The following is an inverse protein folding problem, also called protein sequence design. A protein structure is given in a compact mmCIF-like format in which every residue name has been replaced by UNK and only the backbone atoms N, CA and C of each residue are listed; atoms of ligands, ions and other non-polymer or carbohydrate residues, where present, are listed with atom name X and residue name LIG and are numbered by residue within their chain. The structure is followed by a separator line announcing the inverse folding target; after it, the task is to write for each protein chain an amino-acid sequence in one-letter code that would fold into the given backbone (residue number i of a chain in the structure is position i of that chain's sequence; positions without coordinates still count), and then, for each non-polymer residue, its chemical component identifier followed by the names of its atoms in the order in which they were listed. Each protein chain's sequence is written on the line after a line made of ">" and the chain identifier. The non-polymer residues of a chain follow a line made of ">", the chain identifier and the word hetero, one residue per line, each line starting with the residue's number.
data_IF_765394079565
#
_entry.id   IF_765394079565
#
_cell.length_a   1.000
_cell.length_b   1.000
_cell.length_c   1.000
_cell.angle_alpha   90.00
_cell.angle_beta   90.00
_cell.angle_gamma   90.00
#
_symmetry.space_group_name_H-M   'P 1'
#
loop_
_entity.id
_entity.type
_entity.pdbx_description
1 polymer ?
#
# COMPACT_ATOMS: atom_id res chain seq x y z
N UNK A 1 -16.04 33.03 -4.20
CA UNK A 1 -15.61 31.37 -5.05
C UNK A 1 -14.62 31.19 -4.28
N UNK A 2 -15.01 29.96 -3.52
CA UNK A 2 -13.78 29.33 -2.91
C UNK A 2 -12.47 28.96 -3.61
N UNK A 3 -11.39 28.25 -3.64
CA UNK A 3 -10.02 28.21 -4.23
C UNK A 3 -10.79 26.70 -4.14
N UNK A 4 -11.31 26.35 -4.92
CA UNK A 4 -11.14 24.88 -4.75
C UNK A 4 -10.04 24.55 -5.59
N UNK A 5 -9.20 23.83 -4.73
CA UNK A 5 -7.64 23.05 -5.23
C UNK A 5 -7.58 22.23 -6.40
N UNK A 6 -7.44 22.69 -7.42
CA UNK A 6 -7.36 22.14 -8.86
C UNK A 6 -6.47 20.80 -8.68
N UNK A 7 -6.80 19.50 -8.87
CA UNK A 7 -6.26 18.63 -8.98
C UNK A 7 -5.17 17.96 -10.12
N UNK A 8 -4.57 17.20 -10.02
CA UNK A 8 -2.86 17.02 -10.39
C UNK A 8 -2.71 15.89 -11.08
N UNK A 9 -1.56 15.17 -11.83
CA UNK A 9 -1.42 13.88 -11.96
C UNK A 9 0.30 13.49 -10.74
N UNK A 10 -0.04 12.50 -10.29
CA UNK A 10 0.58 12.18 -9.13
C UNK A 10 1.46 11.68 -9.55
N UNK A 11 2.87 12.46 -9.78
CA UNK A 11 3.88 11.91 -9.79
C UNK A 11 5.09 12.48 -9.11
N UNK A 12 4.41 12.51 -7.70
CA UNK A 12 5.49 12.55 -6.31
C UNK A 12 4.35 12.60 -5.28
N UNK A 13 5.31 11.33 -4.82
CA UNK A 13 4.79 10.79 -3.09
C UNK A 13 3.59 9.96 -2.97
N UNK A 14 3.10 10.10 -2.21
CA UNK A 14 1.29 9.26 -2.11
C UNK A 14 0.39 9.99 -2.95
N UNK A 15 -0.40 9.22 -3.49
CA UNK A 15 -1.46 8.99 -4.45
C UNK A 15 -2.86 9.58 -3.90
N UNK A 16 -3.26 10.60 -3.42
CA UNK A 16 -4.92 10.59 -2.60
C UNK A 16 -5.71 11.10 -3.85
N UNK A 17 -6.69 10.55 -3.38
CA UNK A 17 -8.00 10.53 -4.80
C UNK A 17 -8.87 12.22 -4.30
N UNK A 18 -8.47 13.17 -3.11
CA UNK A 18 -8.56 14.06 -2.96
C UNK A 18 -7.78 15.09 -3.77
N UNK A 19 -7.13 15.12 -4.07
CA UNK A 19 -5.57 15.76 -4.39
C UNK A 19 -5.49 15.34 -5.64
N UNK A 20 -5.39 14.49 -6.40
CA UNK A 20 -4.82 13.65 -7.76
C UNK A 20 -5.78 12.79 -8.77
N UNK A 21 -5.78 13.20 -10.02
CA UNK A 21 -6.33 12.24 -10.39
C UNK A 21 -6.21 10.69 -10.55
N UNK A 22 -6.47 9.68 -10.44
CA UNK A 22 -6.92 8.27 -9.76
C UNK A 22 -7.19 7.38 -10.54
N UNK A 23 -6.86 6.41 -11.28
CA UNK A 23 -7.40 5.06 -11.71
C UNK A 23 -7.74 4.42 -10.78
N UNK A 24 -9.46 4.21 -10.87
CA UNK A 24 -9.95 2.67 -10.26
C UNK A 24 -9.61 1.50 -10.06
N UNK A 25 -8.94 0.85 -9.30
CA UNK A 25 -8.01 -0.29 -8.77
C UNK A 25 -9.40 -1.41 -8.81
N UNK A 26 -10.75 -1.40 -8.89
CA UNK A 26 -12.02 -2.22 -8.26
C UNK A 26 -11.58 -3.50 -7.97
N UNK A 27 -11.33 -4.20 -9.46
CA UNK A 27 -11.05 -5.73 -9.16
C UNK A 27 -10.46 -5.58 -8.43
N UNK A 28 -8.43 -5.61 -8.55
CA UNK A 28 -7.55 -5.58 -7.81
C UNK A 28 -7.76 -5.69 -6.22
N UNK A 29 -8.39 -4.50 -5.60
CA UNK A 29 -9.38 -3.90 -4.41
C UNK A 29 -10.17 -5.05 -4.20
N UNK A 30 -10.90 -5.24 -4.68
CA UNK A 30 -11.95 -6.99 -4.42
C UNK A 30 -10.84 -7.98 -4.23
N UNK A 31 -10.50 -8.34 -5.33
CA UNK A 31 -9.30 -9.69 -4.82
C UNK A 31 -8.98 -9.51 -3.48
N UNK A 32 -7.92 -8.45 -3.39
CA UNK A 32 -7.04 -8.09 -2.18
C UNK A 32 -7.94 -8.11 -1.00
N UNK A 33 -9.06 -7.80 -0.73
CA UNK A 33 -9.97 -7.23 0.06
C UNK A 33 -10.85 -9.38 0.56
N UNK A 34 -10.81 -9.84 -0.85
CA UNK A 34 -11.08 -11.26 -0.25
C UNK A 34 -10.19 -12.22 0.20
N UNK A 35 -8.96 -11.96 -0.26
CA UNK A 35 -7.99 -12.62 0.31
C UNK A 35 -7.47 -12.14 1.66
N UNK A 36 -7.37 -10.88 2.10
CA UNK A 36 -7.67 -10.95 3.65
C UNK A 36 -8.77 -11.54 4.39
N UNK A 37 -9.96 -11.31 3.81
CA UNK A 37 -11.50 -12.20 4.64
C UNK A 37 -10.81 -13.84 4.68
N UNK A 38 -10.50 -14.20 3.56
CA UNK A 38 -9.84 -15.36 4.02
C UNK A 38 -8.70 -16.04 4.85
N UNK A 39 -7.94 -14.87 5.54
CA UNK A 39 -7.27 -14.71 6.31
C UNK A 39 -5.75 -15.48 5.72
N UNK A 40 -5.78 -14.74 3.92
CA UNK A 40 -4.02 -15.17 3.38
C UNK A 40 -3.09 -14.14 3.92
N UNK A 41 -1.85 -14.98 3.79
CA UNK A 41 -0.71 -13.81 4.22
C UNK A 41 0.28 -13.33 2.19
N UNK A 42 -0.21 -12.32 2.24
CA UNK A 42 -0.38 -12.08 0.66
C UNK A 42 1.04 -11.12 0.82
N UNK A 43 1.36 -11.56 -0.50
CA UNK A 43 2.54 -10.80 -0.57
C UNK A 43 2.60 -9.75 -1.70
N UNK A 44 2.95 -8.36 -2.24
CA UNK A 44 2.24 -7.63 -3.00
C UNK A 44 3.68 -7.29 -4.26
N UNK A 45 3.71 -8.06 -4.79
CA UNK A 45 5.12 -7.60 -5.92
C UNK A 45 4.39 -6.23 -6.85
N UNK A 46 4.83 -5.28 -6.86
CA UNK A 46 4.51 -4.30 -7.83
C UNK A 46 5.94 -3.42 -8.28
N UNK A 47 5.93 -3.12 -9.46
CA UNK A 47 7.09 -1.94 -9.70
C UNK A 47 6.90 -0.80 -8.94
N UNK A 48 8.50 -0.30 -8.48
CA UNK A 48 8.38 0.63 -7.97
C UNK A 48 7.47 1.94 -8.36
N UNK A 49 6.96 3.04 -7.72
CA UNK A 49 6.35 4.55 -7.29
C UNK A 49 4.90 4.16 -8.52
N UNK A 50 4.40 2.78 -7.91
CA UNK A 50 2.75 2.13 -8.45
C UNK A 50 1.61 2.86 -7.65
N UNK A 51 2.03 3.37 -6.44
CA UNK A 51 1.07 3.35 -5.55
C UNK A 51 0.29 2.56 -4.93
N UNK A 52 1.37 1.63 -4.36
CA UNK A 52 0.96 0.47 -3.48
C UNK A 52 0.30 0.65 -1.81
N UNK A 53 0.57 1.53 -1.20
CA UNK A 53 0.70 1.96 0.02
C UNK A 53 -0.50 2.38 -0.34
N UNK A 54 -0.71 3.85 -0.77
CA UNK A 54 -1.96 4.35 -1.06
C UNK A 54 -3.46 3.27 -1.47
N UNK A 55 -2.67 2.08 -2.31
CA UNK A 55 -3.86 1.21 -2.63
C UNK A 55 -4.30 -0.16 -0.61
N UNK A 56 -3.46 -0.01 -0.59
CA UNK A 56 -3.69 -0.47 0.96
C UNK A 56 -4.26 0.26 1.46
N UNK A 57 -4.26 1.24 2.08
CA UNK A 57 -5.08 2.18 2.57
C UNK A 57 -6.55 2.46 2.17
N UNK A 58 -6.38 2.51 1.15
CA UNK A 58 -7.76 2.68 0.11
C UNK A 58 -8.52 1.38 0.61
N UNK A 59 -7.51 0.19 0.28
CA UNK A 59 -8.42 -1.32 0.31
C UNK A 59 -8.84 -0.93 2.06
N UNK A 60 -8.06 -0.96 3.18
CA UNK A 60 -7.81 -1.40 3.96
C UNK A 60 -9.58 -0.64 5.07
N UNK A 61 -9.21 0.83 4.35
CA UNK A 61 -10.32 1.78 4.86
C UNK A 61 -11.80 1.99 4.30
N UNK A 62 -11.67 1.11 3.72
CA UNK A 62 -12.74 1.09 3.39
C UNK A 62 -13.72 -0.63 3.62
N UNK A 63 -12.42 -1.67 3.73
CA UNK A 63 -12.74 -2.74 4.40
C UNK A 63 -12.98 -2.76 6.08
N UNK A 64 -12.59 -1.71 6.77
CA UNK A 64 -13.04 -0.93 8.03
C UNK A 64 -14.91 -0.52 7.98
N UNK A 65 -14.80 0.42 6.89
CA UNK A 65 -15.93 0.83 6.72
C UNK A 65 -17.22 0.02 7.01
N UNK A 66 -16.61 -0.78 5.40
CA UNK A 66 -17.84 -2.19 5.57
C UNK A 66 -17.97 -3.09 6.36
N UNK A 67 -16.84 -3.81 7.06
CA UNK A 67 -17.04 -4.59 8.45
C UNK A 67 -15.73 -4.05 9.39
N UNK A 68 -17.08 -3.34 10.67
CA UNK A 68 -15.63 -2.56 11.66
C UNK A 68 -14.94 -3.74 12.15
N UNK A 69 -15.25 -5.29 12.23
CA UNK A 69 -14.25 -6.47 12.91
C UNK A 69 -12.97 -6.14 12.78
N UNK A 70 -12.33 -5.02 11.20
CA UNK A 70 -10.93 -5.38 11.07
C UNK A 70 -10.28 -4.77 12.01
N UNK A 71 -9.19 -5.14 12.24
CA UNK A 71 -8.44 -4.18 12.96
C UNK A 71 -6.81 -3.97 12.19
N UNK A 72 -6.47 -2.92 11.11
CA UNK A 72 -5.33 -2.71 10.44
C UNK A 72 -4.48 -2.14 11.43
N UNK A 73 -2.99 -2.78 10.93
CA UNK A 73 -2.23 -1.93 11.60
C UNK A 73 -1.11 -1.80 10.53
N UNK A 74 -0.55 -0.97 10.20
CA UNK A 74 0.07 -0.18 8.85
C UNK A 74 1.47 0.15 9.52
N UNK A 75 2.82 -0.65 8.97
CA UNK A 75 4.44 -0.63 9.38
C UNK A 75 4.83 -0.48 8.75
N UNK A 76 5.83 0.51 8.38
CA UNK A 76 6.65 0.62 7.28
C UNK A 76 8.39 0.68 8.01
N UNK A 77 9.34 -0.49 6.98
CA UNK A 77 10.36 -0.69 7.75
C UNK A 77 11.68 -0.31 6.76
N UNK A 78 11.38 1.04 6.33
CA UNK A 78 12.22 1.81 5.28
C UNK A 78 13.96 2.16 5.93
N UNK A 79 13.28 2.48 7.11
CA UNK A 79 14.54 3.27 7.52
C UNK A 79 15.30 2.02 8.95
N UNK A 80 15.23 0.71 8.89
CA UNK A 80 15.37 -0.52 9.71
C UNK A 80 16.69 -1.17 9.06
N UNK A 81 16.85 -1.00 7.73
CA UNK A 81 17.75 -1.89 7.31
C UNK A 81 19.37 -1.93 7.57
N UNK A 82 20.13 -0.83 7.73
CA UNK A 82 21.06 -1.05 7.90
C UNK A 82 21.28 -1.23 9.99
N UNK A 83 20.13 -1.04 10.69
CA UNK A 83 20.56 -1.40 12.02
C UNK A 83 20.52 -2.65 12.92
N UNK A 84 20.88 -2.67 13.70
CA UNK A 84 21.03 -4.02 14.89
C UNK A 84 19.45 -4.67 14.93
N UNK A 85 19.39 -5.87 14.99
CA UNK A 85 18.12 -6.71 15.56
C UNK A 85 17.25 -6.53 16.66
N UNK A 86 18.08 -6.35 18.00
CA UNK A 86 17.28 -5.32 18.79
C UNK A 86 16.85 -4.04 18.62
N UNK A 87 17.71 -3.03 18.02
CA UNK A 87 17.09 -1.45 17.51
C UNK A 87 16.03 -2.10 16.58
N UNK A 88 15.91 -2.76 15.69
CA UNK A 88 14.92 -2.48 15.03
C UNK A 88 13.66 -3.39 15.59
N UNK A 89 13.71 -4.26 16.99
CA UNK A 89 12.48 -4.66 17.68
C UNK A 89 11.84 -3.61 18.50
N UNK A 90 12.97 -2.85 18.64
CA UNK A 90 12.30 -1.80 19.61
C UNK A 90 11.53 -0.79 18.75
N UNK A 91 12.38 -0.01 17.62
CA UNK A 91 11.93 0.46 16.69
C UNK A 91 10.37 0.47 16.37
N UNK A 92 10.41 -1.28 15.76
CA UNK A 92 9.03 -1.67 15.69
C UNK A 92 8.05 -1.97 16.91
N UNK A 93 8.51 -1.89 18.20
CA UNK A 93 7.79 -1.59 19.59
C UNK A 93 7.07 -0.35 18.98
N UNK A 94 7.98 0.59 18.88
CA UNK A 94 7.36 2.14 19.03
C UNK A 94 5.78 2.27 17.96
N UNK A 95 6.59 1.91 16.44
CA UNK A 95 5.61 2.80 15.38
C UNK A 95 4.33 1.04 15.84
N UNK A 96 4.69 -0.19 16.43
CA UNK A 96 3.66 -0.77 16.56
C UNK A 96 2.30 0.00 17.96
N UNK A 97 2.87 0.64 18.66
CA UNK A 97 2.34 1.19 19.76
C UNK A 97 1.04 2.40 18.70
N UNK A 98 2.17 3.23 17.85
CA UNK A 98 1.67 4.14 17.27
C UNK A 98 0.35 4.27 16.49
N UNK A 99 0.92 3.02 15.68
CA UNK A 99 -0.24 2.85 14.72
C UNK A 99 -2.21 1.83 15.53
N UNK A 100 -1.24 1.70 16.86
CA UNK A 100 -2.47 0.47 17.38
C UNK A 100 -3.21 2.11 18.17
N UNK A 101 -2.53 2.91 18.27
CA UNK A 101 -3.36 3.99 18.86
C UNK A 101 -4.07 4.72 18.10
N UNK A 102 -3.17 5.08 16.67
CA UNK A 102 -3.98 5.51 15.95
C UNK A 102 -5.22 4.92 15.35
N UNK A 103 -5.47 3.82 15.43
CA UNK A 103 -6.72 2.81 14.80
C UNK A 103 -7.73 3.04 16.19
N UNK A 104 -6.96 3.00 17.26
CA UNK A 104 -8.01 2.75 18.60
C UNK A 104 -8.58 4.23 18.44
N UNK A 105 -7.85 5.54 17.92
CA UNK A 105 -8.64 6.40 18.31
C UNK A 105 -10.00 6.78 17.29
N UNK A 106 -9.49 5.76 15.47
CA UNK A 106 -10.07 6.48 14.59
C UNK A 106 -11.65 5.62 14.97
N UNK A 107 -11.20 4.25 15.30
CA UNK A 107 -12.72 3.49 16.05
C UNK A 107 -13.47 3.96 16.92
N UNK A 108 -13.00 5.02 17.44
CA UNK A 108 -13.70 5.72 18.77
C UNK A 108 -13.42 4.10 19.95
N UNK A 109 -12.85 3.01 20.07
CA UNK A 109 -12.62 1.85 20.93
C UNK A 109 -11.87 2.85 22.21
N UNK A 110 -12.22 3.01 23.62
CA UNK A 110 -11.35 2.94 24.15
C UNK A 110 -11.33 1.78 25.28
N UNK A 111 -9.79 1.17 25.27
CA UNK A 111 -9.96 0.23 26.13
C UNK A 111 -8.58 0.40 27.24
N UNK A 112 -9.00 0.48 28.48
CA UNK A 112 -7.99 1.19 29.68
C UNK A 112 -6.65 -0.01 29.76
N UNK A 113 -6.95 -1.12 29.05
CA UNK A 113 -6.07 -2.39 29.47
C UNK A 113 -4.95 -2.17 28.30
N UNK A 114 -5.46 -2.20 27.03
CA UNK A 114 -4.91 -1.68 26.24
C UNK A 114 -3.59 -0.45 26.53
N UNK A 115 -4.29 0.66 26.75
CA UNK A 115 -3.14 2.01 27.52
C UNK A 115 -1.85 0.52 27.82
N UNK A 116 -2.42 -0.10 28.85
CA UNK A 116 -1.33 -0.33 29.70
C UNK A 116 -0.52 -1.54 29.45
N UNK A 117 -1.11 -2.40 28.25
CA UNK A 117 -0.21 -3.45 27.08
C UNK A 117 0.93 -2.10 26.55
N UNK A 118 0.53 -1.53 25.81
CA UNK A 118 0.97 -0.25 24.89
C UNK A 118 1.58 0.29 25.56
N UNK A 119 1.93 0.72 26.78
CA UNK A 119 3.13 1.30 27.94
C UNK A 119 3.41 -0.13 28.68
N UNK A 120 4.12 -1.47 28.92
CA UNK A 120 4.56 -2.17 29.40
C UNK A 120 5.58 -3.24 28.58
N UNK A 121 4.34 -3.60 27.74
CA UNK A 121 5.16 -5.07 26.73
C UNK A 121 6.35 -3.92 25.64
N UNK A 122 7.19 -4.70 25.91
CA UNK A 122 8.19 -4.72 24.92
C UNK A 122 8.80 -5.40 24.34
N UNK A 123 8.55 -5.20 22.67
CA UNK A 123 9.34 -6.08 21.52
C UNK A 123 10.61 -6.99 21.34
N UNK A 124 11.36 -7.26 22.17
CA UNK A 124 12.90 -7.15 22.14
C UNK A 124 12.84 -8.16 21.08
N UNK A 125 12.44 -9.24 20.17
CA UNK A 125 12.89 -10.26 19.61
C UNK A 125 11.25 -10.89 18.98
N UNK A 126 11.33 -12.13 18.08
CA UNK A 126 10.26 -12.65 16.95
C UNK A 126 9.32 -12.94 18.56
N UNK A 127 10.01 -13.74 19.64
CA UNK A 127 9.21 -14.43 20.60
C UNK A 127 8.28 -13.66 21.26
N UNK A 128 9.05 -12.37 21.67
CA UNK A 128 8.23 -11.09 22.18
C UNK A 128 7.15 -10.61 21.59
N UNK A 129 7.84 -10.83 20.18
CA UNK A 129 6.78 -9.94 18.96
C UNK A 129 5.12 -11.41 19.18
N UNK A 130 5.40 -12.43 18.89
CA UNK A 130 4.23 -13.57 19.13
C UNK A 130 3.45 -13.03 20.10
N UNK A 131 3.91 -13.11 21.57
CA UNK A 131 3.85 -12.87 22.61
C UNK A 131 2.83 -11.76 22.78
N UNK A 132 2.62 -10.21 22.32
CA UNK A 132 2.18 -9.22 22.05
C UNK A 132 0.96 -8.95 21.50
N UNK A 133 1.06 -9.51 20.15
CA UNK A 133 -0.28 -10.10 19.06
C UNK A 133 -1.11 -10.66 20.20
N UNK A 134 -0.41 -12.33 20.54
CA UNK A 134 -1.55 -12.91 21.52
C UNK A 134 -2.33 -12.35 22.31
N UNK A 135 -1.72 -11.52 23.14
CA UNK A 135 -2.10 -10.69 24.38
C UNK A 135 -2.90 -9.37 23.71
N UNK A 136 -2.72 -8.74 22.92
CA UNK A 136 -3.79 -7.60 21.67
C UNK A 136 -5.01 -8.19 21.41
N UNK A 137 -4.76 -9.58 20.76
CA UNK A 137 -6.38 -10.09 20.44
C UNK A 137 -7.16 -10.34 21.39
N UNK A 138 -5.82 -10.62 22.07
CA UNK A 138 -7.13 -11.45 24.04
C UNK A 138 -7.74 -10.29 24.23
N UNK A 139 -7.01 -9.06 24.35
CA UNK A 139 -7.44 -7.55 25.17
C UNK A 139 -9.08 -7.09 24.04
N UNK A 140 -8.30 -7.30 22.65
CA UNK A 140 -9.37 -6.58 21.72
C UNK A 140 -10.86 -7.43 21.62
N UNK A 141 -10.78 -8.73 22.26
CA UNK A 141 -11.49 -9.81 22.12
C UNK A 141 -12.83 -9.41 23.30
N UNK A 142 -12.09 -8.75 24.15
CA UNK A 142 -12.71 -8.71 25.75
C UNK A 142 -13.39 -7.17 25.63
N UNK A 143 -14.79 -6.70 26.33
CA UNK A 143 -16.16 -7.59 26.43
C UNK A 143 -17.38 -7.26 25.39
N UNK A 144 -16.67 -7.56 24.12
CA UNK A 144 -17.78 -7.20 23.09
C UNK A 144 -18.93 -7.94 23.26
N UNK A 145 -20.11 -7.38 23.53
CA UNK A 145 -21.77 -8.32 23.46
C UNK A 145 -22.31 -7.75 21.91
N UNK A 146 -22.52 -9.11 21.51
CA UNK A 146 -22.28 -10.17 20.80
C UNK A 146 -20.67 -9.84 20.83
N UNK A 147 -19.95 -11.42 21.45
CA UNK A 147 -17.86 -11.64 21.27
C UNK A 147 -18.15 -11.28 19.78
N UNK A 148 -17.16 -9.77 19.48
CA UNK A 148 -16.62 -9.94 18.22
C UNK A 148 -15.30 -10.16 18.30
N UNK A 149 -15.02 -10.64 17.42
CA UNK A 149 -13.70 -10.99 17.78
C UNK A 149 -12.67 -9.94 16.08
N UNK A 150 -11.68 -8.92 17.21
CA UNK A 150 -10.95 -8.24 15.61
C UNK A 150 -10.02 -9.00 14.88
N UNK A 151 -9.82 -8.89 13.77
CA UNK A 151 -9.48 -9.73 12.90
C UNK A 151 -8.06 -8.86 12.76
N UNK A 152 -7.08 -8.65 13.13
CA UNK A 152 -5.78 -8.16 12.59
C UNK A 152 -5.01 -8.47 11.81
N UNK A 153 -5.09 -7.19 10.59
CA UNK A 153 -4.63 -7.62 9.42
C UNK A 153 -3.07 -6.56 9.86
N UNK A 154 -2.14 -6.96 9.47
CA UNK A 154 -0.94 -6.72 9.50
C UNK A 154 -0.43 -6.27 8.45
N UNK A 155 -0.37 -4.79 7.61
CA UNK A 155 0.44 -4.39 6.89
C UNK A 155 1.78 -4.03 6.79
N UNK A 156 2.82 -4.29 5.73
CA UNK A 156 4.36 -4.14 6.47
C UNK A 156 4.95 -2.99 4.63
N UNK A 157 4.97 -2.29 4.87
CA UNK A 157 5.76 -1.57 3.63
C UNK A 157 7.51 -1.74 3.50
N UNK A 158 8.02 -1.69 2.03
CA UNK A 158 9.20 -1.78 2.45
C UNK A 158 9.80 -3.01 3.30
N UNK A 159 9.38 -4.28 3.14
CA UNK A 159 9.56 -5.18 4.08
C UNK A 159 11.04 -5.62 3.94
N UNK A 160 11.81 -5.22 2.70
CA UNK A 160 13.27 -5.90 2.36
C UNK A 160 14.25 -4.58 3.49
N UNK A 161 13.34 -4.04 4.38
CA UNK A 161 14.24 -3.36 5.22
C UNK A 161 14.18 -3.57 6.94
N UNK A 162 13.45 -4.89 6.93
CA UNK A 162 13.91 -5.72 8.15
C UNK A 162 15.50 -6.03 8.17
N UNK A 163 16.16 -6.09 8.97
CA UNK A 163 17.49 -6.26 9.34
C UNK A 163 18.03 -7.89 8.82
N UNK A 164 18.85 -8.34 8.37
CA UNK A 164 19.14 -9.38 7.36
C UNK A 164 19.46 -10.92 8.80
N UNK A 165 19.41 -10.46 10.01
CA UNK A 165 19.60 -11.12 11.39
C UNK A 165 18.81 -11.53 11.95
N UNK A 166 17.34 -10.75 11.11
CA UNK A 166 16.46 -10.22 11.81
C UNK A 166 15.29 -11.33 11.43
N UNK A 167 14.71 -10.81 9.90
CA UNK A 167 14.38 -11.59 8.85
C UNK A 167 13.65 -13.03 9.10
N UNK A 168 14.64 -13.88 9.20
CA UNK A 168 14.96 -15.12 9.49
C UNK A 168 13.25 -15.06 10.63
N UNK A 169 14.00 -14.57 11.77
CA UNK A 169 13.15 -15.30 12.69
C UNK A 169 11.81 -14.52 12.60
N UNK A 170 11.69 -13.69 12.51
CA UNK A 170 9.97 -13.10 11.95
C UNK A 170 9.16 -13.51 11.29
N UNK A 171 9.61 -14.20 10.24
CA UNK A 171 9.29 -14.79 8.87
C UNK A 171 8.63 -16.52 9.97
N UNK A 172 9.64 -16.82 10.62
CA UNK A 172 9.23 -17.87 11.25
C UNK A 172 8.21 -17.90 12.56
N UNK A 173 7.90 -16.88 13.24
CA UNK A 173 6.72 -16.50 14.07
C UNK A 173 5.79 -16.31 13.36
N UNK A 174 5.54 -15.51 11.89
CA UNK A 174 4.86 -14.97 11.03
C UNK A 174 4.17 -16.54 10.98
N UNK A 175 5.11 -17.67 10.42
CA UNK A 175 4.15 -19.16 9.74
C UNK A 175 3.86 -19.71 10.89
N UNK A 176 4.28 -19.52 12.04
CA UNK A 176 3.63 -20.39 13.51
C UNK A 176 2.42 -19.78 13.75
N UNK A 177 2.21 -18.55 13.80
CA UNK A 177 0.75 -17.93 13.92
C UNK A 177 -0.03 -18.24 12.59
N UNK A 178 0.42 -18.49 11.25
CA UNK A 178 -0.23 -18.48 10.04
C UNK A 178 -0.68 -20.19 10.41
N UNK A 179 0.48 -21.50 10.73
CA UNK A 179 -0.33 -22.65 11.06
C UNK A 179 -0.97 -22.88 11.85
N UNK A 180 -1.05 -21.70 13.24
CA UNK A 180 -2.01 -21.99 14.24
C UNK A 180 -3.53 -22.84 14.07
N UNK A 181 -4.26 -23.40 14.83
CA UNK A 181 -5.47 -24.11 14.23
C UNK A 181 -6.35 -23.43 15.04
N UNK A 182 -7.49 -22.98 14.68
CA UNK A 182 -8.59 -22.14 14.87
C UNK A 182 -8.26 -20.52 14.92
N UNK A 183 -8.53 -19.34 16.14
CA UNK A 183 -8.40 -17.98 15.98
C UNK A 183 -6.79 -17.95 15.79
N UNK A 184 -6.50 -17.04 14.67
CA UNK A 184 -5.30 -16.51 14.90
C UNK A 184 -5.00 -14.98 15.68
N UNK A 185 -3.94 -15.12 15.92
CA UNK A 185 -3.19 -13.62 16.67
C UNK A 185 -3.42 -12.50 15.74
N UNK A 186 -2.93 -13.03 14.24
CA UNK A 186 -2.71 -12.08 13.06
C UNK A 186 -3.75 -13.13 12.24
N UNK A 187 -5.13 -12.55 11.81
CA UNK A 187 -5.83 -13.04 10.80
C UNK A 187 -4.91 -12.70 9.04
N UNK A 188 -4.63 -11.83 8.79
CA UNK A 188 -3.85 -11.58 7.45
C UNK A 188 -2.71 -10.70 7.57
N UNK A 189 -1.68 -10.87 7.16
CA UNK A 189 -0.38 -10.06 6.43
C UNK A 189 -0.37 -9.89 5.38
N UNK A 190 -0.24 -8.81 4.83
CA UNK A 190 -0.21 -7.72 3.68
C UNK A 190 1.55 -7.46 3.58
N UNK A 191 2.77 -8.14 2.93
CA UNK A 191 4.11 -7.45 3.01
C UNK A 191 4.39 -6.41 0.91
N UNK A 192 4.61 -5.71 1.28
CA UNK A 192 5.47 -4.86 -0.06
C UNK A 192 7.32 -4.58 0.09
N UNK A 193 7.25 -4.26 -1.15
CA UNK A 193 9.06 -4.08 -0.92
C UNK A 193 9.59 -5.16 -0.89
N UNK A 194 9.10 -6.44 -1.50
CA UNK A 194 10.00 -7.92 -1.32
C UNK A 194 10.78 -8.20 -2.52
N UNK A 195 12.04 -7.35 -3.09
CA UNK A 195 12.68 -7.73 -4.10
C UNK A 195 13.23 -8.95 -3.60
N UNK A 196 13.76 -8.57 -2.23
CA UNK A 196 14.55 -9.57 -1.29
C UNK A 196 14.12 -11.16 -1.71
N UNK A 197 12.58 -11.65 -1.03
CA UNK A 197 12.28 -12.47 -1.18
C UNK A 197 12.43 -13.68 -2.67
N UNK A 198 12.64 -13.11 -3.19
CA UNK A 198 12.82 -13.90 -4.81
C UNK A 198 14.37 -14.40 -4.59
N UNK A 199 15.63 -13.69 -4.06
CA UNK A 199 17.25 -13.82 -4.03
C UNK A 199 17.21 -14.44 -2.61
N UNK A 200 16.44 -14.27 -1.75
CA UNK A 200 16.63 -15.01 -0.56
C UNK A 200 16.34 -16.21 -0.83
N UNK A 201 17.12 -17.44 -1.22
CA UNK A 201 16.43 -18.51 -0.89
C UNK A 201 16.09 -19.23 0.60
N UNK A 202 15.22 -18.17 0.97
CA UNK A 202 14.54 -18.99 2.32
C UNK A 202 13.38 -20.06 1.99
N UNK A 203 13.67 -21.13 1.55
CA UNK A 203 12.86 -22.33 2.10
C UNK A 203 11.43 -22.35 1.91
N UNK A 204 10.99 -22.98 1.52
CA UNK A 204 9.33 -22.85 1.66
C UNK A 204 8.99 -23.47 2.83
N UNK A 205 10.13 -23.90 3.61
CA UNK A 205 9.96 -24.30 5.42
C UNK A 205 9.83 -23.19 6.15
N UNK A 206 10.22 -22.04 5.77
CA UNK A 206 10.51 -21.02 6.29
C UNK A 206 9.34 -19.90 6.48
N UNK A 207 9.09 -19.84 5.39
CA UNK A 207 8.11 -18.26 4.74
C UNK A 207 6.53 -18.59 4.89
N UNK A 208 5.62 -18.48 5.61
CA UNK A 208 4.50 -18.10 5.82
C UNK A 208 3.62 -18.06 4.17
N UNK A 209 4.56 -17.42 3.41
CA UNK A 209 3.86 -16.77 2.07
C UNK A 209 3.95 -17.66 1.21
N UNK A 210 2.64 -18.42 0.56
CA UNK A 210 2.65 -19.26 -0.60
C UNK A 210 2.73 -18.30 -2.01
N UNK A 211 3.32 -19.08 -3.16
CA UNK A 211 3.46 -18.56 -4.34
C UNK A 211 1.82 -18.03 -4.87
N UNK A 212 0.78 -18.82 -4.45
CA UNK A 212 0.02 -18.67 -4.78
C UNK A 212 -0.62 -17.29 -4.26
N UNK A 213 -0.08 -16.99 -3.50
CA UNK A 213 -0.53 -15.39 -2.57
C UNK A 213 0.09 -14.15 -2.77
N UNK A 214 0.92 -14.86 -4.26
CA UNK A 214 1.36 -13.65 -4.55
C UNK A 214 0.10 -12.51 -5.21
N UNK A 215 0.53 -10.69 -4.98
CA UNK A 215 -0.35 -10.03 -5.78
C UNK A 215 0.30 -9.09 -6.47
N UNK A 216 -0.45 -8.97 -7.84
CA UNK A 216 0.56 -8.47 -8.70
C UNK A 216 -0.73 -6.73 -8.88
N UNK A 217 -0.16 -5.88 -8.55
CA UNK A 217 -0.71 -4.34 -9.24
C UNK A 217 -0.39 -4.07 -10.44
N UNK A 218 -0.82 -4.68 -11.93
CA UNK A 218 -0.97 -4.66 -12.98
C UNK A 218 -0.73 -2.74 -13.49
N UNK A 219 -0.36 -2.65 -14.46
CA UNK A 219 0.18 -1.10 -15.32
C UNK A 219 -1.27 -1.21 -15.66
N UNK A 220 -1.48 0.38 -16.31
CA UNK A 220 -3.23 0.31 -16.35
C UNK A 220 -3.50 -0.01 -17.66
N UNK A 221 -4.76 -0.53 -17.97
CA UNK A 221 -5.08 -0.70 -19.34
C UNK A 221 -5.28 0.50 -20.19
N UNK A 222 -5.61 0.37 -21.04
CA UNK A 222 -5.51 1.38 -22.14
C UNK A 222 -7.58 1.96 -21.86
N UNK A 223 -8.17 1.47 -21.64
CA UNK A 223 -9.41 2.32 -20.70
C UNK A 223 -8.75 2.79 -19.54
N UNK A 224 -7.98 2.40 -18.64
CA UNK A 224 -7.57 2.94 -17.73
C UNK A 224 -7.07 4.21 -17.41
N UNK A 225 -6.23 4.63 -18.72
CA UNK A 225 -5.68 5.49 -18.91
C UNK A 225 -6.46 6.80 -19.40
N UNK A 226 -7.23 6.03 -20.12
CA UNK A 226 -8.09 7.26 -21.08
C UNK A 226 -9.27 7.69 -19.59
N UNK A 227 -9.40 6.72 -18.50
CA UNK A 227 -10.24 7.05 -16.89
C UNK A 227 -9.93 8.15 -16.63
N UNK A 228 -8.23 8.17 -16.23
CA UNK A 228 -7.52 8.97 -15.95
C UNK A 228 -7.84 10.12 -16.51
N UNK A 229 -6.78 10.44 -17.63
CA UNK A 229 -7.34 11.59 -18.93
C UNK A 229 -8.27 11.91 -18.81
N UNK A 230 -9.75 11.53 -18.83
CA UNK A 230 -11.00 11.73 -18.64
C UNK A 230 -11.75 13.15 -17.42
N UNK A 231 -11.14 12.63 -16.60
CA UNK A 231 -11.15 13.39 -15.15
C UNK A 231 -10.42 14.79 -15.55
N UNK A 232 -9.65 15.09 -15.88
CA UNK A 232 -8.35 15.77 -16.52
C UNK A 232 -9.41 16.40 -17.05
N UNK A 233 -9.95 16.03 -18.27
CA UNK A 233 -10.70 16.67 -19.22
C UNK A 233 -11.94 17.21 -18.50
N UNK A 234 -12.54 16.34 -18.13
CA UNK A 234 -14.19 16.87 -17.14
C UNK A 234 -13.63 17.99 -16.35
N UNK A 235 -12.91 18.41 -15.46
CA UNK A 235 -12.41 19.56 -14.43
C UNK A 235 -11.39 20.21 -15.62
N UNK A 236 -11.06 19.95 -16.54
CA UNK A 236 -10.18 21.72 -17.26
C UNK A 236 -10.87 22.10 -18.38
N UNK A 237 -11.97 21.04 -19.31
CA UNK A 237 -12.34 21.29 -20.61
C UNK A 237 -11.35 21.06 -21.37
N UNK A 238 -10.15 20.74 -21.15
CA UNK A 238 -9.26 20.87 -22.21
C UNK A 238 -9.48 18.76 -22.72
N UNK A 239 -9.72 18.61 -23.99
CA UNK A 239 -9.80 17.11 -24.09
C UNK A 239 -8.21 17.03 -25.03
N UNK A 240 -8.08 15.13 -24.87
CA UNK A 240 -7.08 14.69 -25.22
C UNK A 240 -7.78 13.70 -26.54
N UNK A 241 -6.69 14.10 -27.78
CA UNK A 241 -7.50 13.43 -28.71
C UNK A 241 -6.82 12.11 -28.72
N UNK A 242 -7.77 11.16 -29.48
CA UNK A 242 -7.94 9.96 -28.91
C UNK A 242 -6.84 8.81 -29.35
N UNK A 243 -5.78 9.58 -30.25
CA UNK A 243 -4.53 8.77 -30.79
C UNK A 243 -3.42 9.33 -29.66
N UNK A 244 -3.87 10.11 -28.81
CA UNK A 244 -2.68 10.46 -27.87
C UNK A 244 -2.94 9.88 -26.72
N UNK A 245 -4.18 9.25 -26.42
CA UNK A 245 -4.22 8.22 -25.27
C UNK A 245 -4.01 7.17 -25.80
N UNK A 246 -4.03 6.31 -27.23
CA UNK A 246 -3.37 4.94 -27.50
C UNK A 246 -2.16 5.09 -27.58
N UNK A 247 -1.68 5.84 -28.36
CA UNK A 247 0.06 5.99 -28.03
C UNK A 247 0.77 6.66 -26.38
N UNK A 248 -0.19 7.21 -25.79
CA UNK A 248 0.50 6.93 -24.51
C UNK A 248 0.07 5.78 -23.46
N UNK A 249 -0.66 5.28 -23.95
CA UNK A 249 -0.79 4.06 -23.76
C UNK A 249 0.26 2.70 -24.29
N UNK A 250 0.71 2.80 -25.47
CA UNK A 250 2.00 1.92 -26.51
C UNK A 250 2.69 2.40 -25.63
N UNK A 251 3.15 3.58 -25.77
CA UNK A 251 4.51 3.82 -25.35
C UNK A 251 5.30 3.57 -23.85
N UNK A 252 4.40 4.23 -23.21
CA UNK A 252 4.40 3.70 -21.46
C UNK A 252 3.93 2.58 -21.15
N UNK A 253 3.65 1.22 -21.86
CA UNK A 253 3.12 0.24 -21.37
C UNK A 253 1.88 0.33 -20.27
N UNK A 254 1.64 1.55 -20.06
CA UNK A 254 0.13 1.57 -18.85
C UNK A 254 1.12 2.03 -17.77
N UNK A 255 2.55 1.85 -17.63
CA UNK A 255 3.27 1.89 -16.07
C UNK A 255 2.19 3.31 -15.65
N UNK A 256 2.26 3.15 -14.39
CA UNK A 256 1.22 4.48 -13.40
C UNK A 256 2.24 5.80 -13.89
N UNK A 257 3.39 5.93 -13.09
CA UNK A 257 4.18 6.89 -12.79
C UNK A 257 4.57 7.70 -14.51
N UNK A 258 4.80 6.52 -15.61
CA UNK A 258 5.22 7.48 -16.40
C UNK A 258 4.04 7.96 -17.64
N UNK A 259 2.92 7.11 -17.42
CA UNK A 259 1.60 7.53 -17.63
C UNK A 259 1.35 9.33 -16.83
N UNK A 260 1.57 9.42 -15.57
CA UNK A 260 1.05 10.42 -15.08
C UNK A 260 2.03 11.56 -15.14
N UNK A 261 3.37 11.46 -15.62
CA UNK A 261 4.30 12.03 -15.89
C UNK A 261 3.93 12.89 -17.37
N UNK A 262 3.86 11.70 -17.94
CA UNK A 262 3.22 12.27 -19.60
C UNK A 262 2.00 13.78 -19.62
N UNK A 263 1.29 12.65 -18.78
CA UNK A 263 0.45 13.84 -18.34
C UNK A 263 0.63 15.23 -18.06
N UNK A 264 1.29 15.11 -16.71
CA UNK A 264 1.46 16.48 -15.89
C UNK A 264 2.18 17.02 -17.10
N UNK A 265 3.32 16.86 -17.82
CA UNK A 265 4.02 17.53 -19.31
C UNK A 265 2.94 18.07 -20.03
N UNK A 266 1.76 17.64 -20.59
CA UNK A 266 1.01 17.61 -21.85
C UNK A 266 0.54 18.74 -21.24
N UNK A 267 0.13 18.96 -19.69
CA UNK A 267 -1.05 19.58 -19.10
C UNK A 267 -0.84 21.05 -18.48
N UNK A 268 0.46 20.74 -17.74
CA UNK A 268 0.91 21.74 -16.82
C UNK A 268 2.48 22.06 -17.01
N UNK A 269 3.50 21.71 -17.89
CA UNK A 269 4.90 21.91 -18.40
C UNK A 269 4.68 23.13 -19.89
N UNK A 270 3.89 22.30 -20.67
CA UNK A 270 3.48 22.43 -22.06
C UNK A 270 2.55 23.87 -21.75
N UNK A 271 3.61 24.82 -22.36
CA UNK A 271 2.81 26.38 -23.21
C UNK A 271 1.08 25.84 -23.75
N UNK A 272 0.39 24.83 -23.98
CA UNK A 272 -0.86 24.75 -25.08
C UNK A 272 -1.76 25.47 -23.83
N UNK A 273 -2.80 26.39 -24.83
CA UNK A 273 -3.75 26.79 -25.09
C UNK A 273 -5.08 25.71 -24.22
N UNK A 274 -5.45 26.34 -23.25
CA UNK A 274 -6.88 25.24 -22.53
C UNK A 274 -8.23 24.96 -23.37
N UNK A 275 -8.02 25.34 -24.75
CA UNK A 275 -9.16 25.90 -25.54
C UNK A 275 -8.74 25.17 -26.77
N UNK A 276 -7.40 24.46 -27.07
CA UNK A 276 -7.05 23.23 -28.31
C UNK A 276 -6.82 22.21 -27.69
N UNK A 277 -7.51 21.37 -28.37
CA UNK A 277 -6.86 19.68 -27.55
C UNK A 277 -5.59 19.38 -28.01
N UNK A 278 -4.95 18.35 -27.14
CA UNK A 278 -4.08 18.00 -26.89
C UNK A 278 -4.36 16.70 -28.17
N UNK A 279 -2.80 17.23 -29.28
CA UNK A 279 -2.80 16.24 -30.27
C UNK A 279 -1.50 15.19 -30.25
N UNK A 280 -1.28 14.56 -31.09
CA UNK A 280 -0.36 13.76 -31.16
C UNK A 280 1.31 14.46 -31.66
N UNK A 281 0.93 15.08 -31.63
CA UNK A 281 2.34 16.66 -32.01
C UNK A 281 2.49 17.03 -30.58
N UNK A 282 1.69 17.22 -29.88
CA UNK A 282 2.10 17.90 -28.42
C UNK A 282 2.71 16.66 -28.01
N UNK A 283 2.20 15.30 -27.88
CA UNK A 283 2.79 14.04 -27.45
C UNK A 283 4.17 13.96 -27.75
N UNK A 284 4.87 14.13 -29.30
CA UNK A 284 5.79 13.62 -29.71
C UNK A 284 6.76 15.05 -29.00
N UNK A 285 6.44 15.70 -28.76
CA UNK A 285 7.02 17.00 -28.47
C UNK A 285 7.74 16.80 -26.88
N UNK A 286 6.45 15.83 -25.99
CA UNK A 286 6.49 15.58 -24.55
C UNK A 286 6.99 14.18 -24.20
N UNK A 287 7.23 13.24 -25.38
CA UNK A 287 8.38 12.00 -25.80
C UNK A 287 9.71 12.51 -25.47
N UNK A 288 9.93 13.51 -26.09
CA UNK A 288 11.39 13.77 -26.35
C UNK A 288 12.08 14.82 -25.24
N UNK A 289 10.90 15.15 -24.76
CA UNK A 289 11.73 15.71 -23.24
C UNK A 289 11.49 15.03 -22.14
N UNK A 290 11.08 13.94 -21.96
CA UNK A 290 11.22 12.52 -20.92
C UNK A 290 12.60 12.11 -21.55
N UNK A 291 12.67 11.91 -22.38
CA UNK A 291 14.02 11.04 -23.31
C UNK A 291 15.00 11.45 -22.83
N UNK A 292 15.21 13.03 -22.75
CA UNK A 292 16.01 14.26 -22.46
C UNK A 292 16.42 14.31 -20.72
N UNK A 293 15.27 14.08 -20.36
CA UNK A 293 15.27 14.36 -18.72
C UNK A 293 15.83 12.70 -18.13
N UNK A 294 15.52 11.81 -18.72
CA UNK A 294 16.05 9.81 -18.23
C UNK A 294 17.25 9.95 -18.38
N UNK A 295 17.85 11.00 -19.12
CA UNK A 295 19.69 10.93 -19.81
C UNK A 295 20.52 11.75 -18.85
N UNK A 296 19.87 12.38 -17.88
CA UNK A 296 20.57 13.13 -17.05
C UNK A 296 20.88 12.25 -15.29
N UNK A 297 20.60 11.26 -15.49
CA UNK A 297 20.98 10.10 -14.24
C UNK A 297 21.85 9.13 -14.57
#
# INVERSE_FOLDING_TARGET
>A
MENRHRKTFGTRGPVNSTEHYVVSRTEELADFTNRVKEGRYIVLFAPRQTGKTTFFYNALDKLVAEEPDYFPIHLNFEEYEDESPADFYEGFSEDLRTEIASVLHKSGREHANLSQLLTEAEITNHFSMRRFFEQLTHLLSQPATPPRFPQIVLIIDEFDGIPAAAVKGFLHTLRRIYLTRGQRCIHSVGIVGVKSIKHLNYDRTISPFNIQDEFALHNFTLPQVQELLVQYTEEVGQPFAADVIAALHRQTGGQPFIVNRFAQILTEEMDIPKDVPITLAHFTKAHTAILEEVNVN
#
